data_IF_148863996434
#
_entry.id   IF_148863996434
#
_cell.length_a   1.000
_cell.length_b   1.000
_cell.length_c   1.000
_cell.angle_alpha   90.00
_cell.angle_beta   90.00
_cell.angle_gamma   90.00
#
_symmetry.space_group_name_H-M   'P 1'
#
loop_
_entity.id
_entity.type
_entity.pdbx_description
1 polymer ?
#
# COMPACT_ATOMS: atom_id res chain seq x y z
N UNK A 1 23.69 4.52 33.54
CA UNK A 1 21.97 3.44 33.33
C UNK A 1 21.84 3.43 31.80
N UNK A 2 22.36 2.11 31.90
CA UNK A 2 21.86 1.35 30.27
C UNK A 2 20.93 0.93 30.56
N UNK A 3 19.18 1.62 30.00
CA UNK A 3 17.84 0.67 29.75
C UNK A 3 18.41 0.07 28.43
N UNK A 4 18.23 -0.96 29.07
CA UNK A 4 17.58 -1.96 27.65
C UNK A 4 16.01 -1.99 27.62
N UNK A 5 15.31 -1.01 26.89
CA UNK A 5 14.09 -1.38 26.59
C UNK A 5 13.96 -2.85 25.78
N UNK A 6 13.42 -3.08 26.46
CA UNK A 6 13.00 -4.58 25.74
C UNK A 6 12.06 -4.44 24.71
N UNK A 7 12.88 -4.18 23.68
CA UNK A 7 12.66 -4.10 22.43
C UNK A 7 12.02 -5.74 21.69
N UNK A 8 10.67 -5.54 22.19
CA UNK A 8 10.31 -7.62 22.27
C UNK A 8 9.69 -7.71 20.34
N UNK A 9 10.76 -7.41 19.61
CA UNK A 9 10.32 -8.08 18.39
C UNK A 9 10.00 -9.58 18.08
N UNK A 10 9.10 -9.38 17.19
CA UNK A 10 8.13 -11.06 17.67
C UNK A 10 9.26 -12.00 16.63
N UNK A 11 9.76 -11.69 15.98
CA UNK A 11 10.82 -12.77 14.85
C UNK A 11 11.56 -11.81 14.73
N UNK A 12 13.38 -12.11 15.06
CA UNK A 12 14.18 -11.25 14.32
C UNK A 12 15.54 -11.93 14.94
N UNK A 13 16.05 -11.61 13.31
CA UNK A 13 17.68 -12.13 13.22
C UNK A 13 18.06 -11.50 12.14
N UNK A 14 19.74 -11.65 12.52
CA UNK A 14 20.88 -11.15 11.71
C UNK A 14 21.10 -11.39 10.47
N UNK A 15 20.13 -12.33 9.71
CA UNK A 15 20.62 -12.97 8.52
C UNK A 15 19.18 -12.71 7.43
N UNK A 16 18.54 -13.98 7.05
CA UNK A 16 17.78 -13.99 6.39
C UNK A 16 16.49 -14.71 6.83
N UNK A 17 14.93 -14.48 6.91
CA UNK A 17 13.96 -14.84 7.01
C UNK A 17 13.25 -15.70 5.71
N UNK A 18 12.76 -16.64 5.62
CA UNK A 18 12.46 -17.34 5.07
C UNK A 18 11.02 -17.73 5.45
N UNK A 19 9.59 -17.62 4.97
CA UNK A 19 8.24 -17.93 5.43
C UNK A 19 7.89 -18.88 4.10
N UNK A 20 8.02 -20.20 3.78
CA UNK A 20 7.65 -20.80 2.74
C UNK A 20 6.17 -21.33 3.11
N UNK A 21 5.53 -21.37 4.02
CA UNK A 21 4.00 -21.23 4.34
C UNK A 21 3.88 -21.26 6.23
N UNK A 22 2.56 -21.73 6.50
CA UNK A 22 1.77 -21.59 7.72
C UNK A 22 0.87 -20.64 7.79
N UNK A 23 0.73 -20.52 9.78
CA UNK A 23 -0.15 -19.56 9.77
C UNK A 23 0.68 -18.86 11.04
N UNK A 24 0.89 -17.35 11.00
CA UNK A 24 1.61 -16.52 12.14
C UNK A 24 0.78 -15.43 12.06
N UNK A 25 0.67 -15.81 13.66
CA UNK A 25 0.09 -14.45 14.09
C UNK A 25 0.46 -13.73 15.11
N UNK A 26 1.29 -12.38 14.88
CA UNK A 26 1.95 -11.40 15.68
C UNK A 26 1.58 -10.44 15.95
N UNK A 27 1.88 -10.54 17.59
CA UNK A 27 0.96 -9.22 18.45
C UNK A 27 2.36 -8.52 18.93
N UNK A 28 3.47 -7.32 18.66
CA UNK A 28 4.46 -7.15 18.82
C UNK A 28 4.36 -5.80 19.49
N UNK A 29 5.10 -5.61 20.57
CA UNK A 29 5.38 -4.41 21.48
C UNK A 29 6.13 -3.06 20.05
N UNK A 30 6.59 -3.84 19.33
CA UNK A 30 8.11 -3.41 18.98
C UNK A 30 7.81 -3.80 17.24
N UNK A 31 8.59 -3.99 16.47
CA UNK A 31 8.64 -4.39 15.50
C UNK A 31 7.70 -6.13 15.02
N UNK A 32 7.07 -6.58 14.60
CA UNK A 32 6.70 -8.13 13.65
C UNK A 32 7.26 -8.52 13.89
N UNK A 33 8.38 -8.31 12.44
CA UNK A 33 9.22 -9.00 12.22
C UNK A 33 10.47 -7.94 11.74
N UNK A 34 11.85 -8.70 11.71
CA UNK A 34 13.17 -7.95 11.45
C UNK A 34 14.22 -8.62 11.27
N UNK A 35 15.02 -8.43 9.89
CA UNK A 35 16.07 -9.13 9.13
C UNK A 35 16.76 -7.85 8.87
N UNK A 36 18.57 -8.29 9.45
CA UNK A 36 19.09 -7.31 9.11
C UNK A 36 19.73 -7.78 7.84
N UNK A 37 19.44 -8.69 6.85
CA UNK A 37 19.34 -9.19 5.35
C UNK A 37 18.62 -9.28 4.49
N UNK A 38 17.66 -10.31 5.00
CA UNK A 38 16.31 -10.28 3.99
C UNK A 38 15.18 -10.92 4.98
N UNK A 39 13.85 -10.86 4.11
CA UNK A 39 12.90 -11.24 4.46
C UNK A 39 11.84 -11.85 3.33
N UNK A 40 11.26 -13.45 2.99
CA UNK A 40 11.02 -13.87 1.86
C UNK A 40 9.96 -15.01 2.41
N UNK A 41 9.18 -14.27 1.79
CA UNK A 41 7.72 -14.75 2.29
C UNK A 41 7.44 -15.25 0.69
N UNK A 42 7.17 -16.64 0.91
CA UNK A 42 6.87 -17.43 -0.18
C UNK A 42 5.24 -18.01 -0.79
N UNK A 43 4.79 -18.15 0.77
CA UNK A 43 3.18 -18.42 0.96
C UNK A 43 2.94 -18.28 2.47
N UNK A 44 1.71 -18.98 3.04
CA UNK A 44 1.21 -18.68 4.18
C UNK A 44 0.14 -17.82 4.33
N UNK A 45 -0.33 -17.77 5.84
CA UNK A 45 -0.72 -16.81 6.23
C UNK A 45 -0.44 -15.91 6.74
N UNK A 46 -0.32 -14.58 7.05
CA UNK A 46 0.79 -13.82 8.02
C UNK A 46 -0.01 -12.58 8.52
N UNK A 47 -0.25 -12.56 9.75
CA UNK A 47 -1.52 -11.37 10.77
C UNK A 47 -0.46 -10.73 11.50
N UNK A 48 0.25 -9.57 11.26
CA UNK A 48 1.14 -8.80 12.41
C UNK A 48 -0.42 -8.08 13.04
N UNK A 49 -0.81 -8.38 14.30
CA UNK A 49 -1.96 -7.74 14.34
C UNK A 49 -1.51 -6.27 15.21
N UNK A 50 -0.66 -6.13 15.38
CA UNK A 50 0.30 -4.76 16.58
C UNK A 50 1.56 -4.93 16.11
N UNK A 51 2.29 -3.96 15.78
CA UNK A 51 3.79 -3.45 16.01
C UNK A 51 3.88 -2.26 16.20
N UNK A 52 5.48 -1.41 16.07
CA UNK A 52 6.06 -0.77 15.79
C UNK A 52 6.02 -0.09 14.63
N UNK A 53 6.99 -1.40 13.41
CA UNK A 53 7.35 -1.53 12.29
C UNK A 53 6.36 -2.68 11.85
N UNK A 54 5.78 -3.23 10.82
CA UNK A 54 5.32 -4.53 10.45
C UNK A 54 6.27 -5.62 10.09
N UNK A 55 6.40 -4.91 8.97
CA UNK A 55 8.01 -5.67 8.55
C UNK A 55 9.06 -5.11 7.99
N UNK A 56 10.38 -5.41 8.55
CA UNK A 56 11.58 -4.54 8.21
C UNK A 56 12.57 -5.37 8.03
N UNK A 57 13.20 -4.96 6.43
CA UNK A 57 14.41 -5.51 6.18
C UNK A 57 15.03 -4.83 5.22
N UNK A 58 16.28 -5.00 4.89
CA UNK A 58 17.43 -4.06 3.58
C UNK A 58 16.19 -4.95 2.71
N UNK A 59 16.09 -6.04 2.41
CA UNK A 59 15.08 -6.48 1.53
C UNK A 59 14.09 -7.21 1.64
N UNK A 60 12.74 -7.41 1.35
CA UNK A 60 11.85 -7.55 1.54
C UNK A 60 10.84 -8.51 -0.09
N UNK A 61 10.75 -9.61 0.32
CA UNK A 61 10.47 -10.19 -1.02
C UNK A 61 8.86 -10.92 -0.85
N UNK A 62 8.07 -10.46 -1.09
CA UNK A 62 6.56 -10.95 -0.85
C UNK A 62 6.21 -11.77 -2.08
N UNK A 63 6.26 -13.00 -2.32
CA UNK A 63 6.27 -13.97 -3.85
C UNK A 63 4.50 -14.34 -3.64
N UNK A 64 4.25 -14.42 -2.44
CA UNK A 64 2.77 -15.46 -2.38
C UNK A 64 2.11 -14.99 -0.69
N UNK A 65 0.90 -15.30 -0.56
CA UNK A 65 0.24 -15.71 1.03
C UNK A 65 -0.60 -15.07 0.95
N UNK A 66 -1.11 -14.46 2.18
CA UNK A 66 -2.32 -13.73 2.73
C UNK A 66 -1.45 -13.10 3.47
N UNK A 67 -1.27 -11.79 3.70
CA UNK A 67 -0.28 -11.09 4.31
C UNK A 67 -1.25 -9.66 5.08
N UNK A 68 -0.94 -9.92 6.22
CA UNK A 68 -2.09 -8.45 7.08
C UNK A 68 -0.93 -7.92 7.90
N UNK A 69 -1.38 -6.55 7.53
CA UNK A 69 -0.09 -5.99 8.94
C UNK A 69 -0.72 -4.87 9.36
N UNK A 70 -0.73 -4.40 10.46
CA UNK A 70 -1.18 -2.92 11.41
C UNK A 70 -0.43 -3.16 12.11
N UNK A 71 0.26 -1.79 11.71
CA UNK A 71 1.60 -1.00 12.52
C UNK A 71 1.09 0.37 12.79
N UNK A 72 2.02 0.71 13.94
CA UNK A 72 1.88 2.34 14.69
C UNK A 72 2.67 3.35 14.08
N UNK A 73 3.93 2.39 13.63
CA UNK A 73 4.79 3.40 12.11
C UNK A 73 4.52 2.58 11.37
N UNK A 74 5.43 2.08 10.40
CA UNK A 74 5.75 1.72 8.86
C UNK A 74 5.40 0.22 9.11
N UNK A 75 4.68 0.23 7.82
CA UNK A 75 4.01 -1.47 7.14
C UNK A 75 4.74 -2.32 7.03
N UNK A 76 5.53 -2.06 5.78
CA UNK A 76 6.47 -2.47 5.19
C UNK A 76 7.63 -1.82 5.09
N UNK A 77 8.88 -1.67 5.90
CA UNK A 77 9.85 -0.87 5.40
C UNK A 77 11.06 -1.72 4.71
N UNK A 78 11.61 -0.96 3.77
CA UNK A 78 12.63 -1.55 3.49
C UNK A 78 13.91 -0.41 3.25
N UNK A 79 14.75 -1.10 4.20
CA UNK A 79 15.66 -0.24 4.51
C UNK A 79 17.13 -0.94 5.39
N UNK A 80 18.23 -0.26 4.99
CA UNK A 80 19.70 -0.45 5.54
C UNK A 80 19.34 0.20 7.27
N UNK A 81 18.59 0.99 7.60
CA UNK A 81 18.47 1.61 8.55
C UNK A 81 19.65 3.05 9.08
N UNK A 82 19.72 3.53 7.59
CA UNK A 82 20.36 4.57 7.59
C UNK A 82 19.36 5.57 7.84
N UNK A 83 19.68 7.17 8.85
CA UNK A 83 19.40 8.08 8.99
C UNK A 83 19.10 8.59 7.73
N UNK A 84 19.64 8.58 6.36
CA UNK A 84 20.05 9.43 4.68
C UNK A 84 18.58 9.42 4.34
N UNK A 85 17.81 10.48 3.79
CA UNK A 85 16.78 10.36 3.06
C UNK A 85 17.34 10.17 1.58
N UNK A 86 18.64 9.17 1.15
CA UNK A 86 18.56 9.11 -0.11
C UNK A 86 18.42 7.54 -0.30
N UNK A 87 18.37 6.94 -1.91
CA UNK A 87 18.38 5.70 -2.02
C UNK A 87 19.66 4.93 -1.50
N UNK A 88 19.06 4.06 -0.22
CA UNK A 88 20.29 3.31 0.29
C UNK A 88 20.18 1.82 -0.32
N UNK A 89 19.47 1.41 -1.77
CA UNK A 89 20.29 0.31 -2.11
C UNK A 89 18.79 -0.86 -1.88
N UNK A 90 18.10 -0.38 -0.93
CA UNK A 90 17.64 -1.91 0.21
C UNK A 90 16.40 -1.96 -1.22
N UNK A 91 15.61 -2.69 -0.95
CA UNK A 91 14.20 -3.57 -2.13
C UNK A 91 12.97 -3.97 -1.47
N UNK A 92 11.74 -3.26 -1.25
CA UNK A 92 10.84 -4.17 -1.75
C UNK A 92 10.03 -4.33 -2.79
N UNK A 93 9.83 -5.83 -2.97
CA UNK A 93 9.15 -6.72 -3.96
C UNK A 93 7.88 -7.32 -3.38
N UNK A 94 6.45 -6.80 -4.19
CA UNK A 94 5.82 -7.96 -4.55
C UNK A 94 5.37 -8.11 -5.71
N UNK A 95 5.63 -9.60 -5.34
CA UNK A 95 5.05 -10.28 -6.94
C UNK A 95 3.98 -11.26 -7.19
N UNK A 96 3.27 -11.44 -5.79
CA UNK A 96 2.37 -12.11 -5.46
C UNK A 96 1.38 -11.69 -4.37
N UNK A 97 -0.25 -12.65 -3.82
CA UNK A 97 -0.51 -13.15 -2.90
C UNK A 97 -1.01 -11.62 -2.67
N UNK A 98 -1.75 -11.64 -1.64
CA UNK A 98 -2.98 -10.72 -1.21
C UNK A 98 -2.28 -9.94 0.06
N UNK A 99 -1.81 -8.95 -0.13
CA UNK A 99 -0.76 -8.12 1.15
C UNK A 99 -2.06 -6.66 1.45
N UNK A 100 -2.34 -6.97 2.37
CA UNK A 100 -2.94 -5.40 3.12
C UNK A 100 -1.91 -5.20 3.93
N UNK A 101 -2.08 -3.45 4.45
CA UNK A 101 -1.05 -2.91 5.55
C UNK A 101 -1.92 -2.10 5.66
N UNK A 102 -1.92 -1.19 6.90
CA UNK A 102 -2.56 -0.48 7.84
C UNK A 102 -1.45 0.18 8.91
N UNK A 103 -1.14 1.44 8.61
CA UNK A 103 -0.20 2.10 9.35
C UNK A 103 -0.94 3.22 9.70
N UNK A 104 -0.62 3.75 11.21
CA UNK A 104 -1.37 4.70 11.79
C UNK A 104 -0.68 6.26 12.06
N UNK A 105 0.45 5.65 12.19
CA UNK A 105 1.93 6.57 12.61
C UNK A 105 3.18 7.62 11.01
N UNK A 106 2.87 6.21 11.09
CA UNK A 106 4.10 5.77 9.94
C UNK A 106 3.20 5.73 8.10
N UNK A 107 4.35 5.07 7.39
CA UNK A 107 3.97 5.13 5.79
C UNK A 107 3.43 3.38 5.65
N UNK A 108 2.20 3.40 5.06
CA UNK A 108 2.42 1.50 5.27
C UNK A 108 3.15 0.58 4.27
N UNK A 109 4.02 1.69 2.91
CA UNK A 109 4.60 1.20 2.03
C UNK A 109 5.81 2.17 2.32
N UNK A 110 7.22 1.83 3.35
CA UNK A 110 7.99 2.26 3.12
C UNK A 110 9.31 1.71 2.47
N UNK A 111 10.60 2.46 1.62
CA UNK A 111 11.17 1.97 0.90
C UNK A 111 12.63 2.73 1.00
N UNK A 112 13.90 2.78 1.71
CA UNK A 112 15.01 4.22 1.68
C UNK A 112 15.28 3.14 0.19
N UNK A 113 14.80 2.19 -0.93
CA UNK A 113 15.52 1.97 -1.56
C UNK A 113 14.36 2.03 -2.78
N UNK A 114 13.90 0.39 -3.59
CA UNK A 114 13.65 0.92 -4.72
C UNK A 114 11.92 0.01 -4.44
N UNK A 115 11.25 -0.04 -5.04
CA UNK A 115 9.80 -0.65 -4.70
C UNK A 115 9.31 -1.14 -6.26
N UNK A 116 9.12 -2.33 -6.26
CA UNK A 116 8.73 -3.32 -7.18
C UNK A 116 7.03 -3.92 -7.10
N UNK A 117 6.55 -3.61 -7.77
CA UNK A 117 5.12 -4.34 -7.63
C UNK A 117 4.84 -5.45 -8.90
N UNK A 118 5.20 -6.33 -9.11
CA UNK A 118 5.02 -7.32 -10.58
C UNK A 118 3.79 -8.01 -10.26
N UNK A 119 2.89 -8.67 -9.27
CA UNK A 119 2.03 -9.12 -9.33
C UNK A 119 1.17 -9.31 -7.63
N UNK A 120 -0.57 -9.67 -7.74
CA UNK A 120 -0.54 -9.91 -6.40
C UNK A 120 -2.13 -8.74 -6.49
N UNK A 121 -2.56 -8.38 -4.71
CA UNK A 121 -3.19 -7.42 -4.76
C UNK A 121 -2.35 -6.60 -3.42
N UNK A 122 -2.50 -5.61 -3.42
CA UNK A 122 -2.23 -4.62 -2.80
C UNK A 122 -3.07 -3.84 -1.88
N UNK A 123 -3.43 -3.54 -0.98
CA UNK A 123 -4.27 -2.80 0.06
C UNK A 123 -3.38 -2.34 0.82
N UNK A 124 -3.79 -0.55 0.74
CA UNK A 124 -2.93 -0.14 2.13
C UNK A 124 -3.57 1.40 2.40
N UNK A 125 -3.59 1.34 4.00
CA UNK A 125 -4.26 2.15 4.23
C UNK A 125 -3.28 3.26 5.15
N UNK A 126 -3.34 4.72 4.35
CA UNK A 126 -1.46 5.22 4.50
C UNK A 126 -2.10 6.25 5.99
N UNK A 127 -1.42 6.66 7.14
CA UNK A 127 -1.58 7.74 7.91
C UNK A 127 -2.81 8.86 8.25
N UNK A 128 -3.38 9.25 9.60
CA UNK A 128 -4.10 10.23 9.60
C UNK A 128 -3.84 11.47 8.99
N UNK A 129 -2.85 12.05 8.77
CA UNK A 129 -2.03 12.90 8.85
C UNK A 129 -0.44 13.19 8.82
N UNK A 130 -0.12 14.36 7.68
CA UNK A 130 0.83 14.58 7.32
C UNK A 130 1.90 14.73 8.47
N UNK A 131 3.61 14.43 8.55
CA UNK A 131 4.47 14.23 7.14
C UNK A 131 3.99 12.90 6.63
N UNK A 132 3.91 12.16 6.98
CA UNK A 132 3.88 10.60 6.62
C UNK A 132 2.59 10.66 5.70
N UNK A 133 2.93 9.40 4.50
CA UNK A 133 2.08 9.37 3.25
C UNK A 133 1.45 7.72 2.89
N UNK A 134 1.17 7.58 1.81
CA UNK A 134 0.71 6.09 1.57
C UNK A 134 1.81 5.22 1.01
N UNK A 135 2.33 5.94 0.49
CA UNK A 135 4.38 5.38 -0.25
C UNK A 135 4.69 6.46 -0.18
N UNK A 136 6.33 5.96 0.65
CA UNK A 136 7.28 6.35 0.44
C UNK A 136 8.28 5.79 -0.27
N UNK A 137 9.52 6.11 -1.45
CA UNK A 137 9.79 5.00 -1.98
C UNK A 137 11.29 6.37 -2.43
N UNK A 138 12.11 6.09 -1.67
CA UNK A 138 13.39 6.99 -2.44
C UNK A 138 14.11 7.01 -3.64
N UNK A 139 13.88 5.56 -4.04
CA UNK A 139 14.00 5.22 -5.60
C UNK A 139 13.07 4.92 -6.69
N UNK A 140 13.22 3.90 -7.14
CA UNK A 140 12.43 3.85 -8.42
C UNK A 140 11.02 2.82 -7.58
N UNK A 141 9.94 3.35 -8.16
CA UNK A 141 8.68 3.04 -7.69
C UNK A 141 7.98 2.56 -9.02
N UNK A 142 8.25 0.85 -9.71
CA UNK A 142 7.85 0.39 -10.69
C UNK A 142 6.65 -0.83 -10.30
N UNK A 143 5.61 -0.58 -11.37
CA UNK A 143 4.51 -1.58 -11.15
C UNK A 143 4.52 -2.30 -12.48
N UNK A 144 4.71 -3.62 -12.74
CA UNK A 144 4.88 -4.16 -13.94
C UNK A 144 3.64 -4.88 -14.06
N UNK A 145 2.45 -5.21 -12.65
CA UNK A 145 1.57 -6.49 -12.65
C UNK A 145 0.94 -6.08 -11.25
N UNK A 146 -0.33 -6.54 -11.36
CA UNK A 146 -1.10 -6.71 -9.54
C UNK A 146 -2.24 -5.33 -9.90
N UNK A 147 -2.99 -5.81 -8.62
CA UNK A 147 -4.01 -4.77 -8.21
C UNK A 147 -3.69 -3.72 -7.56
N UNK A 148 -2.84 -2.62 -7.26
CA UNK A 148 -2.84 -1.78 -6.00
C UNK A 148 -3.73 -0.85 -5.52
N UNK A 149 -4.00 -0.54 -4.38
CA UNK A 149 -4.94 0.35 -4.14
C UNK A 149 -4.53 1.08 -2.79
N UNK A 150 -3.90 2.57 -2.71
CA UNK A 150 -3.19 2.60 -1.60
C UNK A 150 -4.05 4.34 -1.07
N UNK A 151 -4.66 4.33 -0.01
CA UNK A 151 -5.16 5.44 0.23
C UNK A 151 -4.02 6.63 1.43
N UNK A 152 -3.54 7.63 0.74
CA UNK A 152 -2.64 8.65 1.34
C UNK A 152 -3.21 10.37 2.26
N UNK A 153 -2.40 11.09 2.59
CA UNK A 153 -2.23 12.26 3.24
C UNK A 153 -2.34 13.59 2.29
N UNK A 154 -2.37 14.17 2.23
CA UNK A 154 -2.30 15.60 1.45
C UNK A 154 -0.65 16.32 2.17
N UNK A 155 -0.13 15.45 1.10
CA UNK A 155 1.55 15.53 1.34
C UNK A 155 2.11 15.59 -0.49
N UNK A 156 2.93 16.52 -0.57
CA UNK A 156 3.78 16.54 -1.74
C UNK A 156 4.57 15.37 -1.42
N UNK A 157 5.05 14.85 -0.46
CA UNK A 157 6.22 14.11 -0.50
C UNK A 157 5.65 12.22 -0.87
N UNK A 158 4.30 12.44 -1.09
CA UNK A 158 3.66 11.11 -1.73
C UNK A 158 4.27 10.56 -3.03
N UNK A 159 4.99 9.59 -2.85
CA UNK A 159 5.98 9.02 -3.94
C UNK A 159 4.64 8.24 -4.79
N UNK A 160 4.36 8.05 -6.20
CA UNK A 160 3.88 7.43 -7.21
C UNK A 160 5.12 6.57 -7.90
N UNK A 161 4.36 5.57 -8.67
CA UNK A 161 4.96 4.81 -10.03
C UNK A 161 5.34 5.73 -10.91
N UNK A 162 6.44 5.07 -11.29
CA UNK A 162 7.14 6.57 -11.92
C UNK A 162 6.90 5.33 -13.92
N UNK A 163 7.27 6.55 -14.96
CA UNK A 163 6.82 5.98 -16.68
C UNK A 163 7.34 4.84 -16.90
N UNK A 164 8.49 4.33 -16.14
CA UNK A 164 9.19 2.85 -16.30
C UNK A 164 8.26 1.57 -16.25
N UNK A 165 7.46 2.26 -15.66
CA UNK A 165 6.25 1.03 -15.30
C UNK A 165 5.75 0.66 -16.81
N UNK A 166 5.35 -0.77 -16.63
CA UNK A 166 4.59 -1.27 -17.39
C UNK A 166 3.19 -1.38 -17.98
N UNK A 167 2.47 -1.16 -16.64
CA UNK A 167 1.53 -1.70 -15.98
C UNK A 167 0.71 -0.07 -15.91
N UNK A 168 -0.33 0.40 -16.37
CA UNK A 168 -1.04 1.92 -15.80
C UNK A 168 -0.97 2.11 -14.14
N UNK A 169 -0.66 3.54 -14.08
CA UNK A 169 -1.63 3.84 -12.43
C UNK A 169 -1.30 4.99 -12.78
N UNK A 170 -2.10 5.41 -11.77
CA UNK A 170 -2.58 6.87 -11.49
C UNK A 170 -2.37 7.31 -9.64
N UNK A 171 -1.45 8.36 -9.50
CA UNK A 171 -2.01 9.12 -8.47
C UNK A 171 -3.35 9.99 -8.63
N UNK A 172 -4.36 9.58 -7.89
CA UNK A 172 -5.39 10.72 -7.87
C UNK A 172 -5.28 11.43 -6.39
N UNK A 173 -5.61 13.04 -6.63
CA UNK A 173 -4.84 13.76 -5.28
C UNK A 173 -6.42 14.89 -5.35
N UNK A 174 -6.59 15.21 -4.39
CA UNK A 174 -7.82 16.32 -3.73
C UNK A 174 -6.96 17.44 -2.53
N UNK A 175 -7.40 18.45 -2.72
CA UNK A 175 -6.90 19.49 -1.69
C UNK A 175 -7.87 19.01 -0.50
N UNK A 176 -9.02 18.89 -0.77
CA UNK A 176 -10.22 18.90 0.23
C UNK A 176 -10.56 17.27 1.41
N UNK A 177 -10.59 17.59 1.99
CA UNK A 177 -10.35 16.51 3.04
C UNK A 177 -11.53 15.22 2.90
N UNK A 178 -11.29 14.20 2.92
CA UNK A 178 -12.66 12.94 3.06
C UNK A 178 -12.21 12.04 4.15
N UNK A 179 -13.70 12.06 4.66
CA UNK A 179 -13.64 11.52 5.85
C UNK A 179 -13.59 9.91 5.68
N UNK A 180 -13.33 9.00 6.75
CA UNK A 180 -12.87 7.82 6.91
C UNK A 180 -14.19 6.81 6.76
N UNK A 181 -13.72 6.13 5.86
CA UNK A 181 -15.38 5.46 5.24
C UNK A 181 -16.12 5.52 3.90
N UNK A 182 -15.88 6.84 3.65
CA UNK A 182 -16.60 7.68 2.54
C UNK A 182 -16.11 6.66 1.22
N UNK A 183 -16.64 6.10 0.55
CA UNK A 183 -15.94 5.30 -0.49
C UNK A 183 -15.57 6.15 -1.74
N UNK A 184 -14.32 5.27 -2.05
CA UNK A 184 -13.23 5.97 -3.28
C UNK A 184 -13.93 5.09 -4.86
N UNK A 185 -14.72 5.87 -5.69
CA UNK A 185 -14.94 4.79 -6.56
C UNK A 185 -14.63 4.69 -8.09
N UNK A 186 -14.32 3.80 -8.67
CA UNK A 186 -13.46 4.31 -10.05
C UNK A 186 -14.84 3.04 -11.23
N UNK A 187 -15.30 3.57 -11.80
CA UNK A 187 -15.80 2.75 -12.83
C UNK A 187 -15.89 3.66 -14.62
N UNK A 188 -15.92 3.15 -15.77
CA UNK A 188 -15.62 3.56 -17.18
C UNK A 188 -17.20 4.52 -17.14
N UNK A 189 -16.92 4.79 -18.36
CA UNK A 189 -18.90 5.40 -19.21
C UNK A 189 -19.86 4.61 -19.33
N UNK A 190 -19.48 3.66 -19.03
CA UNK A 190 -20.22 1.89 -19.50
C UNK A 190 -20.89 1.69 -17.60
N UNK A 191 -19.84 1.91 -16.48
CA UNK A 191 -20.50 1.36 -15.17
C UNK A 191 -19.62 0.36 -14.99
N UNK A 192 -19.20 -0.11 -15.78
CA UNK A 192 -18.25 -1.25 -15.02
C UNK A 192 -17.03 -0.79 -14.30
N UNK A 193 -17.22 -0.94 -12.99
CA UNK A 193 -16.35 -0.40 -11.76
C UNK A 193 -14.80 -1.27 -11.87
N UNK A 194 -14.27 -0.43 -11.82
CA UNK A 194 -12.61 -0.62 -11.16
C UNK A 194 -12.25 -0.78 -10.16
N UNK A 195 -12.77 0.23 -9.01
CA UNK A 195 -11.98 -0.01 -7.75
C UNK A 195 -13.32 0.74 -6.79
N UNK A 196 -13.84 -0.17 -5.78
CA UNK A 196 -15.02 0.29 -4.94
C UNK A 196 -14.04 0.36 -4.09
N UNK A 197 -13.29 1.37 -2.89
CA UNK A 197 -12.31 1.14 -1.67
C UNK A 197 -12.86 2.16 -0.43
N UNK A 198 -12.96 1.36 0.66
CA UNK A 198 -13.61 2.66 1.75
C UNK A 198 -11.58 2.95 2.62
N UNK A 199 -11.29 3.81 2.57
CA UNK A 199 -9.94 4.10 3.32
C UNK A 199 -10.53 3.96 4.74
N UNK A 200 -9.82 3.68 5.96
CA UNK A 200 -9.71 3.65 7.24
C UNK A 200 -9.58 4.76 8.04
N UNK A 201 -8.78 5.76 7.55
CA UNK A 201 -8.53 7.20 7.90
C UNK A 201 -8.88 7.90 6.90
N UNK A 202 -8.99 9.09 7.31
CA UNK A 202 -9.11 10.73 6.62
C UNK A 202 -8.17 10.24 5.28
N UNK A 203 -8.51 10.44 3.51
CA UNK A 203 -7.76 10.31 2.88
C UNK A 203 -7.61 11.71 1.82
N UNK A 204 -7.12 12.31 1.30
CA UNK A 204 -6.73 13.18 0.30
C UNK A 204 -6.39 12.72 -1.10
N UNK A 205 -5.10 12.05 -1.07
CA UNK A 205 -4.62 10.63 -2.59
C UNK A 205 -5.23 9.29 -2.21
N UNK A 206 -5.35 8.80 -3.55
CA UNK A 206 -5.22 7.41 -4.01
C UNK A 206 -4.06 7.24 -4.89
N UNK A 207 -2.98 6.57 -4.74
CA UNK A 207 -2.77 5.53 -5.58
C UNK A 207 -3.18 4.24 -6.19
N UNK A 208 -3.70 4.30 -7.51
CA UNK A 208 -4.37 2.91 -8.09
C UNK A 208 -3.64 2.28 -9.17
N UNK A 209 -3.57 1.13 -9.13
CA UNK A 209 -3.26 0.26 -10.31
C UNK A 209 -3.71 -0.82 -10.60
N UNK A 210 -4.35 -1.36 -11.67
CA UNK A 210 -5.14 -2.58 -11.85
C UNK A 210 -4.80 -2.91 -13.61
N UNK A 211 -4.93 -4.12 -13.62
CA UNK A 211 -4.30 -4.85 -15.13
C UNK A 211 -5.17 -4.27 -16.13
N UNK A 212 -6.44 -3.72 -15.99
CA UNK A 212 -7.50 -3.23 -16.86
C UNK A 212 -7.24 -1.73 -17.09
N UNK A 213 -6.38 -1.42 -16.36
CA UNK A 213 -6.21 0.08 -16.87
C UNK A 213 -5.88 -0.01 -17.97
N UNK A 214 -6.69 0.48 -19.53
CA UNK A 214 -6.00 1.20 -19.88
C UNK A 214 -6.04 3.05 -20.93
N UNK A 215 -5.11 3.09 -21.48
CA UNK A 215 -5.51 4.40 -22.83
C UNK A 215 -6.80 4.50 -23.01
N UNK A 216 -7.35 3.31 -23.87
CA UNK A 216 -8.50 3.86 -24.81
C UNK A 216 -9.58 3.62 -23.82
N UNK A 217 -9.64 3.79 -22.33
CA UNK A 217 -11.09 3.96 -21.79
C UNK A 217 -10.83 5.38 -20.84
N UNK A 218 -12.22 5.93 -21.38
CA UNK A 218 -12.35 7.25 -19.54
C UNK A 218 -12.73 7.06 -18.26
N UNK A 219 -12.77 7.04 -17.20
CA UNK A 219 -12.74 6.37 -15.96
C UNK A 219 -13.45 7.57 -15.49
N UNK A 220 -14.52 7.40 -14.73
CA UNK A 220 -15.38 8.55 -14.04
C UNK A 220 -14.85 8.54 -12.17
N UNK A 221 -14.41 9.25 -11.28
CA UNK A 221 -14.38 9.30 -10.09
C UNK A 221 -15.41 9.77 -9.34
N UNK A 222 -15.74 8.96 -8.27
CA UNK A 222 -16.90 9.08 -7.46
C UNK A 222 -16.70 9.09 -6.11
N UNK A 223 -16.88 10.07 -5.27
CA UNK A 223 -16.76 9.79 -3.70
C UNK A 223 -18.40 9.97 -3.10
N UNK A 224 -18.28 8.65 -1.94
CA UNK A 224 -19.69 8.66 -1.26
C UNK A 224 -20.50 7.33 -2.19
N UNK A 225 -21.46 7.31 -1.52
CA UNK A 225 -22.66 6.53 -2.18
C UNK A 225 -22.77 5.30 -1.37
N UNK A 226 -22.67 4.25 -1.80
CA UNK A 226 -22.83 2.93 -1.31
C UNK A 226 -22.87 1.52 -2.02
N UNK A 227 -22.10 0.71 -1.45
CA UNK A 227 -21.62 -0.28 -2.24
C UNK A 227 -22.24 -2.05 -1.22
N UNK A 228 -23.03 -2.21 -2.90
CA UNK A 228 -23.41 -3.95 -2.19
C UNK A 228 -22.43 -5.39 -2.39
N UNK A 229 -21.40 -4.86 -2.67
CA UNK A 229 -20.02 -5.69 -2.82
C UNK A 229 -19.71 -6.38 -1.18
N UNK A 230 -19.02 -7.29 -1.57
CA UNK A 230 -18.04 -7.94 0.26
C UNK A 230 -17.09 -7.31 0.18
N UNK A 231 -16.46 -6.77 1.34
CA UNK A 231 -15.68 -6.21 1.57
C UNK A 231 -14.88 -6.60 2.45
N UNK A 232 -13.67 -6.59 2.09
CA UNK A 232 -12.27 -6.64 2.93
C UNK A 232 -11.32 -5.88 2.96
N UNK A 233 -10.75 -5.53 4.17
CA UNK A 233 -10.08 -4.73 4.28
C UNK A 233 -10.28 -2.86 3.77
N UNK A 234 -11.60 -2.79 4.08
CA UNK A 234 -11.73 -1.83 2.83
C UNK A 234 -12.23 -1.89 1.45
N UNK A 235 -11.78 -2.76 0.72
CA UNK A 235 -11.65 -3.16 -0.77
C UNK A 235 -13.04 -3.82 -1.40
N UNK A 236 -14.16 -3.43 -2.06
CA UNK A 236 -14.99 -3.78 -2.15
C UNK A 236 -14.65 -4.89 -3.33
N UNK A 237 -15.38 -5.98 -3.14
CA UNK A 237 -15.25 -7.00 -4.64
C UNK A 237 -16.68 -7.16 -4.67
N UNK A 238 -17.27 -7.44 -6.36
CA UNK A 238 -18.51 -7.86 -6.65
C UNK A 238 -19.55 -7.06 -6.22
N UNK A 239 -20.68 -7.29 -6.19
CA UNK A 239 -21.88 -6.18 -6.05
C UNK A 239 -21.89 -5.18 -7.49
N UNK A 240 -23.03 -4.38 -6.75
CA UNK A 240 -22.74 -2.83 -7.39
C UNK A 240 -23.02 -1.83 -6.31
N UNK A 241 -22.35 -0.71 -7.09
CA UNK A 241 -22.08 0.81 -6.73
C UNK A 241 -22.78 1.37 -6.82
N UNK A 242 -23.93 2.38 -6.63
CA UNK A 242 -24.47 3.16 -6.36
C UNK A 242 -24.80 4.57 -5.61
N UNK A 243 -24.87 6.06 -6.28
CA UNK A 243 -25.86 7.25 -5.08
C UNK A 243 -24.74 8.07 -4.67
N UNK A 244 -22.99 7.73 -4.99
CA UNK A 244 -22.01 8.72 -4.72
C UNK A 244 -22.07 9.90 -5.73
N UNK A 245 -21.37 11.28 -5.34
CA UNK A 245 -20.81 12.50 -6.16
C UNK A 245 -19.95 12.33 -7.15
N UNK A 246 -19.97 12.54 -8.73
CA UNK A 246 -18.72 12.72 -9.50
C UNK A 246 -18.49 13.67 -9.25
N UNK A 247 -16.90 13.31 -9.00
CA UNK A 247 -15.63 14.14 -8.30
C UNK A 247 -14.61 14.78 -10.07
N UNK A 248 -13.96 13.42 -10.99
CA UNK A 248 -14.05 13.90 -11.96
C UNK A 248 -14.20 13.16 -13.05
N UNK A 249 -13.76 13.03 -14.65
CA UNK A 249 -13.75 12.16 -15.34
C UNK A 249 -12.13 12.33 -16.07
N UNK A 250 -11.45 11.35 -16.17
CA UNK A 250 -10.09 11.25 -16.33
C UNK A 250 -9.46 10.35 -17.66
N UNK A 251 -8.66 10.29 -18.56
CA UNK A 251 -8.01 9.00 -18.93
C UNK A 251 -6.28 9.20 -18.98
N UNK A 252 -6.18 7.78 -19.53
CA UNK A 252 -4.62 7.60 -18.92
C UNK A 252 -3.57 7.47 -19.98
N UNK A 253 -3.14 8.89 -20.04
CA UNK A 253 -2.42 9.17 -21.04
C UNK A 253 -0.32 8.38 -21.21
N UNK A 254 -0.17 8.14 -20.11
CA UNK A 254 0.98 7.82 -19.84
C UNK A 254 0.99 6.22 -18.75
N UNK A 255 1.42 5.89 -18.52
CA UNK A 255 1.94 4.61 -17.70
C UNK A 255 1.90 5.11 -16.22
N UNK A 256 2.75 6.56 -15.81
CA UNK A 256 2.20 6.79 -14.58
C UNK A 256 1.30 8.16 -14.32
N UNK A 257 0.67 8.92 -14.28
CA UNK A 257 -0.13 9.89 -14.44
C UNK A 257 -0.54 10.17 -12.81
N UNK A 258 -0.69 11.78 -12.64
CA UNK A 258 -1.11 12.18 -11.52
C UNK A 258 -2.52 12.92 -11.97
N UNK A 259 -3.49 12.84 -11.22
CA UNK A 259 -4.76 13.76 -12.00
C UNK A 259 -5.60 13.86 -10.48
N UNK A 260 -5.85 15.32 -10.48
CA UNK A 260 -6.69 16.48 -9.42
C UNK A 260 -8.03 15.96 -9.87
N UNK A 261 -8.64 15.95 -8.46
CA UNK A 261 -10.76 15.67 -7.65
C UNK A 261 -11.03 16.73 -7.07
#
# INVERSE_FOLDING_TARGET
>A
PNGEYAEAKAISVDSAITVDNGNITIASADDGMKSKQSITINAGIINITNSVEGIESPNIFINGGEIGVKSSDDGLNATYGDDSHFNDGSILTINGGYVYVSATGGDPIDSNGNFYMNGGILVAHGPQSSPEVGVDVNGDFIVTGGFMVVSGTNSNMTQGPILSSTQRSVLLRTSTSISPGILFHIEDTNGNSFLTFAPERRYYSMIFSAPELSSSISYRLYTGGSSTGTVLNGLYSGGSYSGGTLRTTFSLSSMAQTVWF
#
